data_IF_397452765128
#
_entry.id   IF_397452765128
#
_cell.length_a   1.000
_cell.length_b   1.000
_cell.length_c   1.000
_cell.angle_alpha   90.00
_cell.angle_beta   90.00
_cell.angle_gamma   90.00
#
_symmetry.space_group_name_H-M   'P 1'
#
loop_
_entity.id
_entity.type
_entity.pdbx_description
1 polymer ?
#
# COMPACT_ATOMS: atom_id res chain seq x y z
N UNK A 1 -8.02 1.56 -9.69
CA UNK A 1 -8.60 2.43 -10.44
C UNK A 1 -7.10 2.54 -11.82
N UNK A 2 -8.04 2.81 -12.78
CA UNK A 2 -6.74 2.57 -14.16
C UNK A 2 -6.94 3.46 -14.65
N UNK A 3 -5.67 3.99 -15.76
CA UNK A 3 -5.75 5.47 -16.62
C UNK A 3 -4.77 4.78 -17.73
N UNK A 4 -4.62 5.74 -18.94
CA UNK A 4 -3.78 6.06 -19.76
C UNK A 4 -3.82 7.00 -20.75
N UNK A 5 -2.58 7.45 -21.18
CA UNK A 5 -2.42 8.69 -21.49
C UNK A 5 -2.68 9.61 -20.44
N UNK A 6 -3.11 10.65 -20.85
CA UNK A 6 -3.29 11.46 -20.57
C UNK A 6 -4.53 11.75 -19.21
N UNK A 7 -4.92 10.16 -19.42
CA UNK A 7 -5.35 9.61 -18.11
C UNK A 7 -4.67 9.21 -16.91
N UNK A 8 -3.52 9.22 -16.65
CA UNK A 8 -2.67 9.05 -15.85
C UNK A 8 -2.64 10.16 -15.03
N UNK A 9 -2.89 11.64 -15.18
CA UNK A 9 -2.85 12.52 -14.03
C UNK A 9 -4.12 12.24 -13.22
N UNK A 10 -5.05 12.02 -13.23
CA UNK A 10 -6.26 11.40 -12.64
C UNK A 10 -6.02 10.15 -11.94
N UNK A 11 -5.36 9.33 -12.52
CA UNK A 11 -5.29 7.91 -11.64
C UNK A 11 -4.14 8.50 -10.30
N UNK A 12 -2.92 8.90 -10.61
CA UNK A 12 -2.31 9.62 -9.49
C UNK A 12 -3.00 10.95 -8.60
N UNK A 13 -3.35 11.16 -9.47
CA UNK A 13 -4.22 12.37 -8.78
C UNK A 13 -5.25 12.10 -7.62
N UNK A 14 -5.99 10.87 -8.22
CA UNK A 14 -7.55 10.75 -7.01
C UNK A 14 -6.69 9.80 -6.25
N UNK A 15 -6.16 8.67 -6.83
CA UNK A 15 -5.68 7.05 -6.48
C UNK A 15 -4.97 7.46 -5.33
N UNK A 16 -3.86 7.87 -5.60
CA UNK A 16 -2.52 8.25 -4.19
C UNK A 16 -3.66 8.73 -3.66
N UNK A 17 -4.42 9.52 -3.62
CA UNK A 17 -4.93 10.62 -2.09
C UNK A 17 -6.28 9.44 -1.35
N UNK A 18 -6.62 8.21 -2.17
CA UNK A 18 -7.52 7.59 -1.42
C UNK A 18 -7.21 6.30 -1.64
N UNK A 19 -5.69 5.58 -0.63
CA UNK A 19 -5.55 4.30 -0.89
C UNK A 19 -6.59 3.72 -0.44
N UNK A 20 -7.39 4.19 0.32
CA UNK A 20 -8.43 3.10 1.36
C UNK A 20 -9.73 2.99 0.57
N UNK A 21 -9.99 3.43 -0.73
CA UNK A 21 -10.64 2.98 -1.79
C UNK A 21 -10.56 2.82 -3.15
N UNK A 22 -9.02 3.33 -3.55
CA UNK A 22 -8.37 2.40 -4.52
C UNK A 22 -7.20 2.15 -4.00
N UNK A 23 -7.69 0.34 -3.72
CA UNK A 23 -6.60 -0.74 -3.58
C UNK A 23 -5.53 -0.60 -4.50
N UNK A 24 -5.39 -0.61 -6.04
CA UNK A 24 -4.48 -0.48 -6.64
C UNK A 24 -4.66 0.65 -8.22
N UNK A 25 -3.31 0.85 -8.35
CA UNK A 25 -3.13 1.60 -9.47
C UNK A 25 -2.83 0.96 -10.81
N UNK A 26 -3.41 1.26 -11.83
CA UNK A 26 -2.45 0.65 -13.51
C UNK A 26 -2.35 2.05 -14.01
N UNK A 27 -1.16 2.37 -14.33
CA UNK A 27 -1.33 3.53 -15.39
C UNK A 27 -0.27 3.18 -16.75
N UNK A 28 -0.42 3.28 -17.59
CA UNK A 28 -0.55 2.46 -19.11
C UNK A 28 0.12 3.70 -19.96
N UNK A 29 1.44 3.62 -20.01
CA UNK A 29 2.24 4.97 -20.77
C UNK A 29 1.52 6.17 -20.53
N UNK A 30 1.61 6.58 -19.44
CA UNK A 30 0.30 8.04 -18.82
C UNK A 30 1.72 8.87 -18.36
N UNK A 31 0.63 10.06 -18.64
CA UNK A 31 1.42 11.04 -18.39
C UNK A 31 1.64 11.36 -16.90
N UNK A 32 2.68 12.16 -16.69
CA UNK A 32 2.88 12.42 -14.65
C UNK A 32 3.45 13.90 -15.17
N UNK A 33 3.18 14.75 -13.69
CA UNK A 33 4.04 15.60 -13.47
C UNK A 33 3.77 16.14 -11.85
N UNK A 34 4.71 15.56 -10.83
CA UNK A 34 4.65 15.91 -9.71
C UNK A 34 4.23 17.09 -9.17
N UNK A 35 4.39 18.01 -9.83
CA UNK A 35 3.72 19.64 -9.40
C UNK A 35 2.07 19.75 -9.06
N UNK A 36 1.58 18.65 -9.15
CA UNK A 36 0.14 18.62 -9.65
C UNK A 36 -0.10 17.48 -8.41
N UNK A 37 0.64 17.19 -7.53
CA UNK A 37 0.82 16.07 -6.08
C UNK A 37 1.64 16.91 -5.20
N UNK A 38 1.14 18.21 -4.52
CA UNK A 38 2.25 18.97 -3.95
C UNK A 38 1.81 18.31 -2.25
N UNK A 39 0.55 17.53 -1.94
CA UNK A 39 -0.30 17.14 -0.71
C UNK A 39 -0.12 15.51 -0.19
N UNK A 40 0.52 15.24 -1.37
CA UNK A 40 0.26 13.47 -1.54
C UNK A 40 1.03 12.46 -0.12
N UNK A 41 2.15 13.54 0.14
CA UNK A 41 2.79 12.75 1.16
C UNK A 41 2.03 12.20 2.56
N UNK A 42 1.46 12.99 2.48
CA UNK A 42 0.33 12.71 4.25
C UNK A 42 -0.81 11.71 3.95
N UNK A 43 -1.26 10.91 2.54
CA UNK A 43 -2.66 10.22 2.09
C UNK A 43 -1.87 8.97 1.38
N UNK A 44 -0.83 9.15 0.97
CA UNK A 44 -0.41 7.38 0.24
C UNK A 44 -0.42 6.55 1.59
N UNK A 45 -0.39 5.21 0.84
CA UNK A 45 -0.33 4.18 1.76
C UNK A 45 0.80 3.45 0.76
N UNK A 46 1.72 3.31 1.11
CA UNK A 46 3.28 2.84 0.76
C UNK A 46 3.29 1.68 0.18
N UNK A 47 2.00 0.53 0.87
CA UNK A 47 1.98 -0.38 0.18
C UNK A 47 1.02 -1.21 -0.95
N UNK A 48 0.16 -0.03 -1.52
CA UNK A 48 -0.68 0.10 -2.44
C UNK A 48 -0.32 -0.15 -3.53
N UNK A 49 -0.46 -1.38 -4.55
CA UNK A 49 0.30 -1.28 -5.46
C UNK A 49 -0.15 -0.85 -7.00
N UNK A 50 1.07 -0.06 -7.43
CA UNK A 50 1.31 0.72 -8.83
C UNK A 50 2.02 -0.26 -9.72
N UNK A 51 1.25 -0.39 -11.08
CA UNK A 51 1.86 -0.93 -11.81
C UNK A 51 2.06 0.41 -13.02
N UNK A 52 3.01 0.70 -13.47
CA UNK A 52 3.16 1.55 -14.88
C UNK A 52 3.37 1.16 -15.81
N UNK A 53 2.76 0.74 -17.20
CA UNK A 53 3.22 0.19 -18.09
C UNK A 53 3.86 1.45 -19.00
N UNK A 54 5.22 1.06 -20.01
CA UNK A 54 5.54 1.16 -21.26
C UNK A 54 5.88 0.55 -22.44
N UNK A 55 5.83 1.28 -23.03
CA UNK A 55 5.93 0.56 -24.53
C UNK A 55 7.54 1.12 -25.37
N UNK A 56 7.37 0.18 -25.95
CA UNK A 56 8.80 -0.06 -26.63
C UNK A 56 9.24 1.16 -27.31
N UNK A 57 8.27 0.58 -28.13
CA UNK A 57 8.39 1.94 -29.26
C UNK A 57 7.33 3.18 -28.75
N UNK A 58 6.88 3.85 -28.03
CA UNK A 58 6.36 4.55 -27.80
C UNK A 58 6.72 5.67 -28.05
N UNK A 59 5.74 6.98 -28.12
CA UNK A 59 5.66 8.37 -28.74
C UNK A 59 6.89 9.57 -27.72
N UNK A 60 7.36 10.28 -28.44
CA UNK A 60 8.43 11.16 -27.95
C UNK A 60 8.17 10.88 -26.57
N UNK A 61 8.77 10.87 -25.02
CA UNK A 61 9.17 11.61 -23.77
C UNK A 61 7.59 11.09 -23.08
N UNK A 62 6.79 9.93 -23.42
CA UNK A 62 5.73 9.13 -22.91
C UNK A 62 6.35 8.28 -21.88
N UNK A 63 7.37 7.52 -22.28
CA UNK A 63 8.27 5.77 -21.70
C UNK A 63 9.14 7.30 -20.54
N UNK A 64 9.59 8.84 -20.47
CA UNK A 64 10.16 9.65 -19.68
C UNK A 64 9.40 9.62 -18.53
N UNK A 65 8.22 9.93 -19.05
CA UNK A 65 7.22 10.43 -18.11
C UNK A 65 6.44 9.15 -16.71
N UNK A 66 6.99 8.29 -17.29
CA UNK A 66 6.46 6.87 -16.88
C UNK A 66 7.52 6.33 -15.84
N UNK A 67 8.94 6.77 -16.37
CA UNK A 67 9.89 6.38 -15.55
C UNK A 67 9.92 7.32 -14.26
N UNK A 68 9.54 8.71 -14.84
CA UNK A 68 9.92 9.54 -13.09
C UNK A 68 8.73 9.63 -12.59
N UNK A 69 7.47 9.23 -13.23
CA UNK A 69 6.19 8.85 -12.33
C UNK A 69 7.04 7.62 -11.49
N UNK A 70 7.71 6.29 -11.92
CA UNK A 70 8.26 5.30 -11.35
C UNK A 70 9.41 5.95 -9.80
N UNK A 71 10.25 6.57 -10.28
CA UNK A 71 11.28 7.22 -9.70
C UNK A 71 10.56 7.85 -8.45
N UNK A 72 9.66 9.11 -8.95
CA UNK A 72 8.93 10.34 -7.73
C UNK A 72 8.33 8.88 -6.46
N UNK A 73 7.80 8.03 -7.46
CA UNK A 73 6.62 7.36 -6.56
C UNK A 73 7.55 6.76 -4.86
N UNK A 74 8.96 6.00 -6.29
CA UNK A 74 9.89 5.31 -4.98
C UNK A 74 10.37 6.28 -4.13
N UNK A 75 11.11 7.69 -4.48
CA UNK A 75 11.46 8.87 -3.75
C UNK A 75 10.32 9.27 -2.16
N UNK A 76 8.83 8.83 -2.66
CA UNK A 76 7.47 8.71 -1.62
C UNK A 76 7.47 7.65 -0.87
N UNK A 77 8.48 6.80 -0.82
CA UNK A 77 8.32 5.84 -0.22
C UNK A 77 7.59 4.31 -0.79
N UNK A 78 7.07 4.61 -1.73
CA UNK A 78 6.02 3.30 -2.02
C UNK A 78 6.63 2.28 -2.37
N UNK A 79 6.79 1.25 -1.96
CA UNK A 79 7.72 0.15 -2.16
C UNK A 79 6.87 -1.13 -3.51
N UNK A 80 5.39 -0.83 -3.57
CA UNK A 80 5.43 -2.06 -4.28
C UNK A 80 4.83 -1.19 -5.96
N UNK A 81 5.76 -0.53 -6.12
CA UNK A 81 5.85 0.18 -7.82
C UNK A 81 6.15 -0.75 -8.77
N UNK A 82 5.80 -1.27 -9.84
CA UNK A 82 6.66 -1.68 -10.85
C UNK A 82 6.29 -1.07 -12.05
N UNK A 83 7.40 -1.36 -13.39
CA UNK A 83 7.37 -0.55 -14.51
C UNK A 83 7.07 -2.31 -15.21
N UNK A 84 6.00 -2.23 -15.73
CA UNK A 84 5.90 -3.19 -16.97
C UNK A 84 6.44 -2.74 -18.62
N UNK A 85 7.28 -2.71 -19.47
CA UNK A 85 7.95 -3.32 -20.98
C UNK A 85 6.49 -4.02 -21.34
N UNK A 86 5.84 -2.96 -22.87
CA UNK A 86 5.62 -3.85 -23.70
C UNK A 86 5.71 -3.77 -24.96
N UNK A 87 5.91 -4.54 -26.02
CA UNK A 87 5.95 -4.53 -27.24
C UNK A 87 4.87 -3.36 -28.12
N UNK A 88 5.74 -2.46 -28.87
CA UNK A 88 5.08 -1.69 -30.07
C UNK A 88 4.79 -0.61 -29.77
N UNK A 89 3.74 0.34 -29.63
CA UNK A 89 3.73 2.04 -29.76
C UNK A 89 2.09 2.13 -28.94
N UNK A 90 1.80 3.56 -28.66
CA UNK A 90 0.92 3.95 -28.02
C UNK A 90 -0.36 3.81 -27.73
N UNK A 91 -0.79 2.22 -27.48
CA UNK A 91 -1.52 1.45 -27.56
C UNK A 91 -2.09 1.31 -26.11
N UNK A 92 -3.56 1.09 -26.19
CA UNK A 92 -4.56 1.26 -25.02
C UNK A 92 -4.09 -0.28 -24.01
N UNK A 93 -3.81 -1.45 -24.64
CA UNK A 93 -3.32 -2.83 -23.97
C UNK A 93 -4.53 -3.39 -22.29
N UNK A 94 -5.54 -3.03 -22.73
CA UNK A 94 -6.06 -3.41 -21.40
C UNK A 94 -6.51 -4.70 -20.82
N UNK A 95 -5.58 -5.55 -21.33
CA UNK A 95 -5.37 -6.68 -20.78
C UNK A 95 -3.94 -6.67 -19.89
N UNK A 96 -3.48 -5.97 -20.18
CA UNK A 96 -2.05 -5.74 -19.06
C UNK A 96 -2.48 -4.99 -17.53
N UNK A 97 -3.78 -4.56 -17.51
CA UNK A 97 -4.16 -3.52 -16.57
C UNK A 97 -5.05 -5.09 -15.64
N UNK A 98 -6.17 -5.86 -16.49
CA UNK A 98 -7.04 -6.48 -15.98
C UNK A 98 -5.84 -7.62 -15.59
N UNK A 99 -4.83 -8.20 -16.15
CA UNK A 99 -3.90 -8.82 -14.90
C UNK A 99 -3.44 -8.65 -14.08
N UNK A 100 -3.01 -7.74 -14.03
CA UNK A 100 -2.08 -6.74 -12.64
C UNK A 100 -3.16 -6.77 -12.17
N UNK A 101 -4.58 -6.10 -11.96
CA UNK A 101 -5.47 -6.15 -11.57
C UNK A 101 -5.88 -7.41 -10.49
N UNK A 102 -5.95 -8.43 -11.65
CA UNK A 102 -6.41 -10.03 -10.80
C UNK A 102 -5.23 -10.47 -10.12
N UNK A 103 -3.89 -10.07 -10.29
CA UNK A 103 -3.01 -10.61 -9.24
C UNK A 103 -2.76 -10.01 -8.73
N UNK A 104 -2.94 -8.83 -8.19
CA UNK A 104 -3.37 -8.31 -6.63
C UNK A 104 -4.95 -8.67 -5.87
N UNK A 105 -5.95 -8.90 -6.76
CA UNK A 105 -7.09 -9.30 -5.75
C UNK A 105 -6.39 -10.73 -5.40
N UNK A 106 -5.96 -11.32 -6.14
CA UNK A 106 -5.32 -12.69 -5.67
C UNK A 106 -4.19 -13.35 -4.80
N UNK A 107 -3.47 -11.84 -4.92
CA UNK A 107 -1.93 -12.56 -4.16
C UNK A 107 -2.10 -11.62 -3.43
N UNK A 108 -2.77 -10.32 -2.80
CA UNK A 108 -2.35 -9.28 -2.46
C UNK A 108 -3.32 -9.58 -1.00
N UNK A 109 -2.48 -9.01 0.39
CA UNK A 109 -3.73 -9.00 1.59
C UNK A 109 -3.64 -7.50 1.64
N UNK A 110 -5.02 -6.65 1.55
CA UNK A 110 -4.97 -5.09 2.01
C UNK A 110 -5.39 -5.28 3.53
N UNK A 111 -4.35 -4.29 4.36
CA UNK A 111 -4.56 -5.22 5.49
C UNK A 111 -4.46 -3.39 6.13
N UNK A 112 -5.50 -2.73 7.15
CA UNK A 112 -5.69 -1.81 7.79
C UNK A 112 -5.86 -2.30 9.46
N UNK A 113 -4.87 -1.31 10.22
CA UNK A 113 -4.55 -1.90 11.54
C UNK A 113 -4.72 -0.33 12.21
N UNK A 114 -5.11 -0.41 13.24
CA UNK A 114 -5.27 0.67 14.38
C UNK A 114 -5.52 0.15 15.62
N UNK A 115 -4.54 1.19 16.49
CA UNK A 115 -4.48 0.57 17.83
C UNK A 115 -5.42 1.76 18.79
N UNK A 116 -6.05 1.31 19.91
CA UNK A 116 -7.02 2.46 21.15
C UNK A 116 -6.51 1.91 22.26
N UNK A 117 -6.30 3.14 22.84
CA UNK A 117 -5.87 3.16 23.82
C UNK A 117 -6.50 3.17 25.29
N UNK A 118 -6.39 2.92 26.64
CA UNK A 118 -7.07 3.75 27.41
C UNK A 118 -8.47 2.46 28.05
N UNK A 119 -8.42 1.27 27.12
CA UNK A 119 -9.79 0.58 27.19
C UNK A 119 -9.40 0.26 28.89
N UNK A 120 -10.92 0.93 29.09
CA UNK A 120 -11.02 0.36 31.14
C UNK A 120 -9.92 0.60 31.94
N UNK A 121 -9.49 2.09 31.51
CA UNK A 121 -8.44 3.03 32.84
C UNK A 121 -7.05 2.51 33.11
N UNK A 122 -6.94 1.54 32.31
CA UNK A 122 -5.38 1.06 32.35
C UNK A 122 -4.63 1.73 31.28
N UNK A 123 -3.40 3.03 31.75
CA UNK A 123 -2.96 3.50 30.34
C UNK A 123 -2.14 2.03 29.53
N UNK A 124 -1.85 1.86 30.39
CA UNK A 124 -0.40 0.74 29.47
C UNK A 124 -1.47 -0.63 28.70
N UNK A 125 -2.69 -0.51 29.04
CA UNK A 125 -3.35 -1.79 28.01
C UNK A 125 -4.11 -0.77 26.81
N UNK A 126 -3.47 -1.63 25.58
CA UNK A 126 -3.92 -1.19 23.95
C UNK A 126 -4.68 -2.08 23.79
N UNK A 127 -5.87 -1.96 22.85
CA UNK A 127 -6.22 -3.35 22.05
C UNK A 127 -6.16 -2.72 20.56
N UNK A 128 -6.01 -3.72 19.79
CA UNK A 128 -5.34 -3.43 18.43
C UNK A 128 -6.19 -4.52 17.70
N UNK A 129 -6.33 -3.56 16.28
CA UNK A 129 -8.03 -3.78 15.55
C UNK A 129 -6.80 -4.41 14.17
N UNK A 130 -6.48 -5.49 13.11
CA UNK A 130 -7.05 -5.45 12.09
C UNK A 130 -8.06 -5.53 11.30
N UNK A 131 -7.93 -4.61 9.97
CA UNK A 131 -9.15 -4.93 9.08
C UNK A 131 -8.58 -5.50 7.67
N UNK A 132 -8.59 -6.98 7.06
CA UNK A 132 -7.43 -8.10 6.54
C UNK A 132 -9.01 -8.50 5.27
N UNK A 133 -8.16 -8.07 4.22
CA UNK A 133 -9.35 -8.48 2.98
C UNK A 133 -8.29 -9.43 2.24
N UNK A 134 -8.40 -10.21 1.34
CA UNK A 134 -9.31 -11.39 1.70
C UNK A 134 -8.74 -12.12 2.76
N UNK A 135 -9.78 -12.72 3.79
CA UNK A 135 -9.53 -13.64 5.01
C UNK A 135 -8.02 -14.12 5.36
N UNK A 136 -7.37 -13.42 6.18
CA UNK A 136 -5.80 -14.51 6.13
C UNK A 136 -5.90 -15.84 6.54
N UNK A 137 -4.88 -16.45 5.98
CA UNK A 137 -4.45 -17.94 6.61
C UNK A 137 -4.00 -18.15 8.01
N UNK A 138 -3.10 -16.92 8.23
CA UNK A 138 -2.39 -16.52 9.61
C UNK A 138 -2.21 -15.07 9.95
N UNK A 139 -2.28 -14.86 11.21
CA UNK A 139 -1.93 -13.56 11.16
C UNK A 139 -0.81 -13.42 13.16
N UNK A 140 0.18 -12.93 12.75
CA UNK A 140 0.97 -12.77 13.88
C UNK A 140 1.44 -10.99 14.27
N UNK A 141 1.28 -10.58 15.64
CA UNK A 141 1.27 -9.37 16.27
C UNK A 141 2.52 -9.51 16.77
N UNK A 142 3.52 -8.87 16.73
CA UNK A 142 4.61 -8.52 17.45
C UNK A 142 4.49 -7.29 18.10
N UNK A 143 4.14 -7.15 19.47
CA UNK A 143 3.89 -5.74 20.14
C UNK A 143 5.14 -5.11 20.20
N UNK A 144 6.46 -5.27 20.05
CA UNK A 144 7.45 -4.60 20.36
C UNK A 144 8.34 -4.65 21.68
N UNK A 145 7.05 -5.56 22.16
CA UNK A 145 8.36 -5.77 23.88
C UNK A 145 8.85 -7.24 24.04
N UNK A 146 8.62 -7.74 22.71
CA UNK A 146 8.95 -9.20 23.24
C UNK A 146 7.92 -10.10 23.13
N UNK A 147 6.77 -9.72 23.25
CA UNK A 147 5.12 -10.57 22.92
C UNK A 147 4.85 -9.99 22.06
N UNK A 148 3.69 -11.62 21.38
CA UNK A 148 3.09 -11.77 20.13
C UNK A 148 1.59 -12.32 20.54
N UNK A 149 1.00 -12.10 19.46
CA UNK A 149 -0.28 -12.94 19.48
C UNK A 149 -0.79 -13.30 17.93
N UNK A 150 -1.50 -14.22 17.97
CA UNK A 150 -2.42 -14.24 16.76
C UNK A 150 -3.68 -14.65 16.63
N UNK A 151 -4.06 -13.40 17.45
CA UNK A 151 -5.71 -13.10 17.24
C UNK A 151 -5.97 -12.25 16.14
N UNK A 152 -6.97 -12.26 15.63
CA UNK A 152 -6.65 -10.74 14.61
C UNK A 152 -6.93 -9.37 14.96
N UNK A 153 -7.42 -9.33 16.56
CA UNK A 153 -7.99 -8.08 17.27
C UNK A 153 -7.57 -8.05 18.32
N UNK A 154 -5.97 -8.45 19.05
CA UNK A 154 -5.81 -8.56 20.28
C UNK A 154 -6.04 -7.76 21.11
N UNK A 155 -6.27 -7.79 22.59
CA UNK A 155 -5.85 -6.99 23.98
C UNK A 155 -4.38 -7.20 24.47
N UNK A 156 -3.46 -6.24 24.51
CA UNK A 156 -2.31 -6.39 25.25
C UNK A 156 -2.17 -5.57 26.07
N UNK A 157 -1.52 -5.40 27.06
CA UNK A 157 -1.41 -4.67 28.15
C UNK A 157 0.35 -4.93 28.52
N UNK A 158 0.88 -3.77 28.25
CA UNK A 158 2.68 -3.44 28.38
C UNK A 158 2.74 -3.43 29.76
N UNK A 159 3.80 -3.92 30.26
CA UNK A 159 4.77 -4.17 31.59
C UNK A 159 5.02 -2.08 32.02
N UNK A 160 5.46 -1.75 31.17
CA UNK A 160 6.00 -0.30 31.15
C UNK A 160 5.56 0.98 30.31
N UNK A 161 5.60 1.63 31.31
CA UNK A 161 5.53 3.02 29.70
C UNK A 161 6.58 3.13 28.92
N UNK A 162 6.55 3.89 27.20
CA UNK A 162 7.48 3.59 26.43
C UNK A 162 6.59 3.74 25.13
N UNK A 163 7.64 4.07 23.96
CA UNK A 163 7.43 4.04 22.76
C UNK A 163 7.37 2.43 22.35
N UNK A 164 6.50 2.14 21.47
CA UNK A 164 6.42 0.31 21.04
C UNK A 164 6.28 0.56 19.33
N UNK A 165 7.46 -0.12 18.61
CA UNK A 165 7.02 -0.29 17.09
C UNK A 165 6.41 -1.59 16.98
N UNK A 166 4.91 -1.39 16.93
CA UNK A 166 3.95 -2.60 16.34
C UNK A 166 4.17 -3.46 15.32
N UNK A 167 3.95 -4.67 15.40
CA UNK A 167 4.02 -5.04 13.52
C UNK A 167 2.99 -5.85 13.61
N UNK A 168 1.98 -6.00 12.41
CA UNK A 168 1.22 -7.22 12.21
C UNK A 168 2.10 -7.53 10.96
N UNK A 169 2.30 -8.85 11.04
CA UNK A 169 2.24 -10.03 10.06
C UNK A 169 1.40 -10.91 9.59
N UNK A 170 1.03 -10.79 8.32
CA UNK A 170 -0.30 -11.00 7.38
C UNK A 170 0.40 -12.17 6.46
N UNK A 171 -0.18 -13.75 6.96
CA UNK A 171 -0.09 -14.10 5.64
C UNK A 171 -1.50 -14.80 4.65
N UNK A 172 -1.13 -14.44 3.55
CA UNK A 172 -2.29 -15.49 2.87
C UNK A 172 -2.65 -16.58 2.81
N UNK A 173 -3.92 -17.07 1.99
CA UNK A 173 -3.75 -18.43 1.80
C UNK A 173 -2.90 -19.10 0.99
N UNK A 174 -1.88 -18.00 0.12
CA UNK A 174 -1.14 -18.91 -0.81
C UNK A 174 0.38 -18.68 0.25
N UNK A 175 0.07 -18.06 1.08
CA UNK A 175 1.55 -18.44 1.69
C UNK A 175 2.63 -17.08 1.58
N UNK A 176 1.68 -16.07 1.17
CA UNK A 176 2.45 -14.78 0.77
C UNK A 176 2.10 -13.63 2.33
N UNK A 177 3.21 -13.04 2.31
CA UNK A 177 3.52 -11.98 3.60
C UNK A 177 3.67 -10.49 3.34
N UNK A 178 2.72 -10.07 3.80
CA UNK A 178 2.33 -8.99 4.27
C UNK A 178 2.63 -8.12 5.24
N UNK A 179 3.53 -7.08 5.55
CA UNK A 179 3.72 -6.79 7.10
C UNK A 179 2.49 -4.98 6.97
N UNK A 180 2.58 -4.70 8.11
CA UNK A 180 1.87 -3.12 8.92
C UNK A 180 2.56 -2.86 10.22
N UNK A 181 3.22 -1.84 10.00
CA UNK A 181 3.54 -1.32 11.32
C UNK A 181 2.86 0.34 12.03
N UNK A 182 2.99 -0.09 13.09
CA UNK A 182 2.62 1.36 13.58
C UNK A 182 3.00 1.88 14.80
N UNK A 183 2.79 3.18 15.37
CA UNK A 183 3.93 3.08 16.82
C UNK A 183 2.87 3.32 18.04
N UNK A 184 2.57 3.16 19.34
CA UNK A 184 1.90 3.48 20.09
C UNK A 184 3.05 3.67 21.41
N UNK A 185 2.76 4.58 21.92
CA UNK A 185 3.35 5.62 22.87
C UNK A 185 2.76 5.59 23.85
N UNK A 186 2.95 4.96 25.90
CA UNK A 186 2.31 4.65 26.57
C UNK A 186 2.76 5.37 27.31
N UNK A 187 1.78 6.46 28.91
CA UNK A 187 2.18 7.27 29.80
C UNK A 187 1.28 6.36 30.69
N UNK A 188 1.95 6.90 31.68
CA UNK A 188 1.18 6.67 33.27
C UNK A 188 0.45 7.89 33.51
#
# INVERSE_FOLDING_TARGET
>A
MVGWSGGGYAVYYTGLRHPKVFRALSVRMGSFDARFLPDVQERIDPYQPVLITIASNDLPGISLQCRKAYDWLKEQGMDRVRIKEIAGTHQRRPEVAFDFLREVTQDYSFIRINAVKDIGGDPLTVQFYAAIDPKPGAVIWDFGDGEVSHEVSPQHQYAKAGTYEVKLTVVNPKAAKTERTLRVTLSK
#
